data_IF_172878475692
#
_entry.id   IF_172878475692
#
_cell.length_a   1.000
_cell.length_b   1.000
_cell.length_c   1.000
_cell.angle_alpha   90.00
_cell.angle_beta   90.00
_cell.angle_gamma   90.00
#
_symmetry.space_group_name_H-M   'P 1'
#
loop_
_entity.id
_entity.type
_entity.pdbx_description
1 polymer ?
#
# COMPACT_ATOMS: atom_id res chain seq x y z
N UNK A 1 40.43 -2.34 2.61
CA UNK A 1 40.42 -2.52 0.68
C UNK A 1 39.13 -3.54 0.85
N UNK A 2 37.84 -2.78 0.69
CA UNK A 2 36.56 -3.47 0.60
C UNK A 2 36.87 -4.62 -0.76
N UNK A 3 36.16 -5.67 -0.69
CA UNK A 3 35.93 -6.25 -1.98
C UNK A 3 35.53 -5.45 -3.12
N UNK A 4 36.03 -5.64 -4.26
CA UNK A 4 35.73 -5.12 -5.76
C UNK A 4 34.33 -5.67 -6.40
N UNK A 5 33.71 -5.10 -6.01
CA UNK A 5 32.56 -5.58 -7.00
C UNK A 5 32.37 -5.06 -8.47
N UNK A 6 32.14 -6.44 -9.11
CA UNK A 6 31.68 -6.22 -10.38
C UNK A 6 30.72 -6.96 -10.53
N UNK A 7 29.03 -6.18 -11.87
CA UNK A 7 28.08 -6.42 -12.13
C UNK A 7 27.78 -6.42 -13.27
N UNK A 8 26.81 -7.01 -14.09
CA UNK A 8 26.28 -6.62 -15.14
C UNK A 8 24.73 -6.92 -15.59
N UNK A 9 24.04 -6.26 -16.45
CA UNK A 9 23.17 -6.10 -16.28
C UNK A 9 21.74 -4.88 -17.33
N UNK A 10 20.62 -5.00 -17.38
CA UNK A 10 20.49 -3.50 -17.90
C UNK A 10 20.53 -2.41 -16.91
N UNK A 11 20.80 -1.41 -17.43
CA UNK A 11 20.52 -0.15 -16.60
C UNK A 11 19.02 0.07 -16.81
N UNK A 12 18.41 0.80 -15.61
CA UNK A 12 16.54 1.36 -15.63
C UNK A 12 16.67 2.24 -14.75
N UNK A 13 16.28 3.43 -15.01
CA UNK A 13 16.26 4.96 -14.41
C UNK A 13 15.00 4.39 -13.31
N UNK A 14 14.87 5.25 -12.16
CA UNK A 14 14.66 4.71 -10.80
C UNK A 14 13.14 4.96 -11.02
N UNK A 15 13.02 6.51 -11.75
CA UNK A 15 11.64 7.04 -12.28
C UNK A 15 10.77 5.95 -12.95
N UNK A 16 11.04 5.02 -13.66
CA UNK A 16 10.52 4.27 -14.80
C UNK A 16 9.83 2.66 -13.69
N UNK A 17 11.49 2.29 -13.06
CA UNK A 17 11.29 1.00 -11.86
C UNK A 17 9.76 1.71 -10.80
N UNK A 18 9.71 3.09 -10.26
CA UNK A 18 8.92 3.75 -9.65
C UNK A 18 7.52 3.77 -10.28
N UNK A 19 7.25 3.49 -11.22
CA UNK A 19 6.05 3.61 -11.84
C UNK A 19 5.58 1.90 -12.56
N UNK A 20 6.77 0.83 -12.12
CA UNK A 20 6.36 -0.32 -12.72
C UNK A 20 6.05 -0.26 -13.87
N UNK A 21 6.41 0.49 -14.93
CA UNK A 21 6.06 0.53 -16.43
C UNK A 21 7.02 1.90 -17.10
N UNK A 22 7.52 1.71 -18.55
CA UNK A 22 8.20 2.46 -19.27
C UNK A 22 7.36 3.65 -19.67
N UNK A 23 8.10 4.67 -19.18
CA UNK A 23 7.20 6.15 -19.65
C UNK A 23 7.12 6.20 -20.68
N UNK A 24 7.70 5.89 -21.96
CA UNK A 24 7.65 6.12 -23.18
C UNK A 24 6.71 4.53 -24.07
N UNK A 25 6.58 3.35 -23.23
CA UNK A 25 6.07 2.76 -23.38
C UNK A 25 5.46 1.87 -22.41
N UNK A 26 4.22 2.80 -21.88
CA UNK A 26 3.30 2.31 -20.94
C UNK A 26 3.01 1.21 -21.01
N UNK A 27 2.59 0.09 -21.36
CA UNK A 27 2.21 -1.20 -22.03
C UNK A 27 2.98 -1.96 -21.48
N UNK A 28 4.58 -1.95 -21.26
CA UNK A 28 5.68 -2.55 -20.66
C UNK A 28 6.32 -2.47 -19.14
N UNK A 29 6.22 -3.52 -18.87
CA UNK A 29 6.52 -3.59 -17.31
C UNK A 29 8.11 -4.00 -17.64
N UNK A 30 8.91 -2.15 -16.56
CA UNK A 30 10.61 -2.67 -16.18
C UNK A 30 10.88 -3.71 -16.21
N UNK A 31 10.60 -4.47 -14.81
CA UNK A 31 11.15 -5.05 -14.75
C UNK A 31 11.12 -7.01 -15.15
N UNK A 32 9.94 -6.86 -16.37
CA UNK A 32 9.54 -7.98 -17.37
C UNK A 32 10.05 -7.70 -18.07
N UNK A 33 10.47 -6.81 -18.93
CA UNK A 33 10.64 -6.29 -20.92
C UNK A 33 11.87 -5.27 -20.54
N UNK A 34 12.84 -5.31 -19.71
CA UNK A 34 14.00 -4.24 -19.35
C UNK A 34 14.75 -3.94 -21.10
N UNK A 35 14.78 -5.01 -21.69
CA UNK A 35 15.15 -5.03 -23.12
C UNK A 35 14.56 -3.70 -24.10
N UNK A 36 13.54 -3.56 -23.45
CA UNK A 36 12.53 -2.50 -24.43
C UNK A 36 12.46 -0.91 -24.00
N UNK A 37 13.33 -1.08 -23.24
CA UNK A 37 13.54 0.59 -22.22
C UNK A 37 14.10 1.63 -23.32
N UNK A 38 13.91 1.94 -23.88
CA UNK A 38 14.70 3.15 -24.79
C UNK A 38 15.85 4.24 -23.88
N UNK A 39 17.00 4.03 -25.06
CA UNK A 39 18.31 5.26 -24.36
C UNK A 39 17.58 6.27 -24.83
N UNK A 40 16.84 6.70 -25.77
CA UNK A 40 16.19 8.18 -25.14
C UNK A 40 15.59 8.63 -24.39
N UNK A 41 14.51 7.42 -23.76
CA UNK A 41 14.12 7.73 -22.12
C UNK A 41 14.82 7.93 -21.27
N UNK A 42 15.89 7.09 -20.96
CA UNK A 42 17.25 6.85 -20.18
C UNK A 42 17.65 8.20 -19.99
N UNK A 43 18.18 8.60 -21.20
CA UNK A 43 19.71 10.09 -21.42
C UNK A 43 18.83 11.30 -21.80
N UNK A 44 17.99 11.32 -22.43
CA UNK A 44 17.23 12.41 -23.03
C UNK A 44 16.16 13.16 -22.15
N UNK A 45 15.14 12.19 -21.56
CA UNK A 45 14.18 12.60 -20.50
C UNK A 45 14.40 12.82 -19.33
N UNK A 46 14.34 14.59 -19.22
CA UNK A 46 15.04 14.58 -17.29
C UNK A 46 14.34 14.01 -16.44
N UNK A 47 12.83 13.89 -16.21
CA UNK A 47 12.14 12.88 -14.73
C UNK A 47 13.27 11.60 -15.30
N UNK A 48 13.70 11.24 -16.25
CA UNK A 48 14.36 9.73 -15.94
C UNK A 48 15.44 9.88 -15.16
N UNK A 49 16.67 10.46 -16.00
CA UNK A 49 17.75 10.63 -16.14
C UNK A 49 17.98 10.84 -14.53
N UNK A 50 17.14 11.73 -14.11
CA UNK A 50 17.45 13.25 -13.24
C UNK A 50 17.26 12.08 -11.89
N UNK A 51 16.49 10.80 -12.23
CA UNK A 51 15.94 9.82 -11.17
C UNK A 51 17.20 9.33 -10.41
N UNK A 52 18.36 8.95 -10.70
CA UNK A 52 19.38 8.19 -10.94
C UNK A 52 18.89 6.74 -11.99
N UNK A 53 19.86 5.87 -11.70
CA UNK A 53 19.80 4.26 -12.51
C UNK A 53 19.94 3.35 -11.17
N UNK A 54 19.70 2.16 -11.74
CA UNK A 54 19.94 1.09 -11.05
C UNK A 54 20.38 -0.10 -12.28
N UNK A 55 20.67 -1.16 -11.74
CA UNK A 55 21.62 -2.38 -12.42
C UNK A 55 20.58 -3.20 -11.99
N UNK A 56 20.10 -4.23 -13.32
CA UNK A 56 19.50 -5.19 -12.98
C UNK A 56 19.51 -6.44 -13.26
N UNK A 57 19.38 -7.47 -12.14
CA UNK A 57 20.12 -9.02 -12.62
C UNK A 57 19.02 -9.41 -13.00
N UNK A 58 19.03 -10.42 -14.32
CA UNK A 58 18.82 -11.30 -15.18
C UNK A 58 17.97 -12.05 -14.32
N UNK A 59 16.88 -12.86 -14.81
CA UNK A 59 16.15 -13.88 -14.02
C UNK A 59 16.89 -15.39 -13.96
N UNK A 60 17.03 -16.40 -12.94
CA UNK A 60 17.14 -17.44 -13.57
C UNK A 60 16.80 -18.91 -14.66
N UNK A 61 15.07 -18.25 -15.17
CA UNK A 61 14.55 -18.77 -15.65
C UNK A 61 14.20 -17.40 -17.01
N UNK A 62 14.21 -18.18 -18.51
CA UNK A 62 13.69 -17.44 -19.48
C UNK A 62 12.55 -16.66 -19.27
N UNK A 63 11.97 -15.49 -19.48
CA UNK A 63 10.81 -15.07 -19.38
C UNK A 63 10.74 -14.74 -17.45
N UNK A 64 11.05 -14.63 -16.69
CA UNK A 64 11.35 -14.54 -15.09
C UNK A 64 11.24 -12.82 -15.33
N UNK A 65 11.15 -12.59 -13.52
CA UNK A 65 11.08 -11.07 -13.51
C UNK A 65 12.89 -11.10 -12.72
N UNK A 66 13.05 -9.41 -13.71
CA UNK A 66 14.52 -9.21 -13.32
C UNK A 66 14.43 -7.95 -12.06
N UNK A 67 15.70 -8.89 -11.01
CA UNK A 67 15.57 -7.92 -9.56
C UNK A 67 16.35 -6.80 -9.53
N UNK A 68 16.23 -5.81 -9.12
CA UNK A 68 17.38 -4.77 -8.58
C UNK A 68 18.43 -5.11 -7.66
N UNK A 69 19.23 -5.14 -8.58
CA UNK A 69 20.84 -5.38 -7.63
C UNK A 69 21.27 -4.11 -6.86
N UNK A 70 21.69 -3.13 -7.76
CA UNK A 70 22.56 -2.08 -7.49
C UNK A 70 22.11 -0.77 -7.71
N UNK A 71 21.81 -0.01 -6.87
CA UNK A 71 21.37 1.68 -7.02
C UNK A 71 23.24 2.12 -7.41
N UNK A 72 22.91 3.00 -8.38
CA UNK A 72 24.67 3.43 -8.80
C UNK A 72 24.10 4.96 -7.94
N UNK A 73 25.56 5.32 -7.35
CA UNK A 73 25.96 6.69 -6.77
C UNK A 73 25.72 8.08 -8.00
N UNK A 74 25.99 8.98 -7.24
CA UNK A 74 26.26 10.14 -8.41
C UNK A 74 26.88 9.66 -9.54
N UNK A 75 28.55 9.44 -8.94
CA UNK A 75 29.79 9.62 -9.96
C UNK A 75 29.38 8.37 -10.72
N UNK A 76 28.83 7.00 -10.53
CA UNK A 76 27.92 6.00 -11.13
C UNK A 76 26.70 6.11 -12.44
N UNK A 77 25.67 7.10 -11.60
CA UNK A 77 24.77 7.74 -12.64
C UNK A 77 25.34 8.70 -13.51
N UNK A 78 26.73 9.85 -13.73
CA UNK A 78 26.83 10.27 -14.18
C UNK A 78 27.53 9.55 -15.80
N UNK A 79 28.13 8.67 -14.84
CA UNK A 79 29.21 7.65 -15.67
C UNK A 79 28.40 6.89 -17.09
N UNK A 80 27.08 6.38 -16.39
CA UNK A 80 25.85 5.89 -17.03
C UNK A 80 25.49 6.72 -18.32
N UNK A 81 25.21 7.20 -17.34
CA UNK A 81 24.32 8.78 -18.19
C UNK A 81 25.67 8.67 -19.54
N UNK A 82 27.06 9.29 -19.68
CA UNK A 82 27.90 9.16 -20.81
C UNK A 82 27.65 8.34 -21.21
N UNK A 83 27.81 7.19 -20.82
CA UNK A 83 28.32 6.11 -21.88
C UNK A 83 26.97 5.64 -22.75
N UNK A 84 25.30 5.53 -22.11
CA UNK A 84 24.07 5.76 -22.61
C UNK A 84 24.22 6.74 -24.29
N UNK A 85 24.69 8.33 -23.77
CA UNK A 85 24.46 9.16 -24.83
C UNK A 85 25.76 8.77 -25.93
N UNK A 86 26.96 7.87 -25.35
CA UNK A 86 27.73 7.62 -26.44
C UNK A 86 27.76 6.53 -27.51
N UNK A 87 27.18 5.15 -26.59
CA UNK A 87 26.88 4.70 -27.21
C UNK A 87 25.11 4.03 -27.97
N UNK A 88 24.39 5.35 -27.47
CA UNK A 88 23.38 5.06 -28.23
C UNK A 88 23.04 6.05 -29.39
N UNK A 89 21.61 5.33 -29.87
CA UNK A 89 21.20 6.25 -30.88
C UNK A 89 19.40 6.42 -30.83
N UNK A 90 18.66 7.50 -31.79
CA UNK A 90 17.94 7.21 -31.47
C UNK A 90 17.63 8.36 -30.61
N UNK A 91 18.50 9.41 -29.46
CA UNK A 91 18.35 10.10 -28.76
C UNK A 91 18.84 11.67 -29.42
N UNK A 92 18.42 12.62 -29.00
CA UNK A 92 18.85 13.81 -28.74
C UNK A 92 20.11 14.75 -28.17
N UNK A 93 20.38 13.75 -27.55
CA UNK A 93 21.77 14.41 -26.59
C UNK A 93 23.14 12.89 -26.45
N UNK A 94 22.34 11.72 -27.65
CA UNK A 94 23.57 11.30 -28.27
C UNK A 94 24.86 11.40 -29.47
N UNK A 95 26.20 11.78 -29.05
CA UNK A 95 27.20 12.48 -29.78
C UNK A 95 28.12 11.63 -30.12
N UNK A 96 27.82 10.02 -30.12
CA UNK A 96 28.68 9.07 -30.30
C UNK A 96 27.76 8.58 -31.47
N UNK A 97 28.80 7.76 -32.71
CA UNK A 97 28.42 6.70 -33.92
C UNK A 97 27.79 5.18 -32.88
N UNK A 98 27.22 5.27 -31.92
CA UNK A 98 26.01 4.40 -31.18
C UNK A 98 25.04 3.80 -32.11
N UNK A 99 24.96 2.51 -31.69
CA UNK A 99 24.17 1.68 -32.14
C UNK A 99 22.71 1.09 -31.85
N UNK A 100 22.71 1.43 -29.94
CA UNK A 100 21.92 1.19 -29.04
C UNK A 100 20.42 2.04 -29.15
N UNK A 101 19.67 1.43 -29.76
CA UNK A 101 18.07 2.42 -30.08
C UNK A 101 17.43 1.98 -28.49
N UNK A 102 17.73 0.72 -27.59
CA UNK A 102 16.99 -0.08 -26.44
C UNK A 102 17.61 -0.90 -25.91
N UNK A 103 17.49 -1.12 -24.27
CA UNK A 103 18.16 -2.19 -23.71
C UNK A 103 19.56 -1.96 -22.82
N UNK A 104 19.39 -0.78 -22.67
CA UNK A 104 21.62 -0.58 -22.57
C UNK A 104 21.68 -1.58 -21.85
N UNK A 105 22.73 -2.43 -21.88
CA UNK A 105 22.89 -3.18 -20.83
C UNK A 105 24.89 -3.05 -20.52
N UNK A 106 24.85 -2.63 -19.43
CA UNK A 106 26.47 -2.50 -18.54
C UNK A 106 27.07 -2.91 -18.05
N UNK A 107 28.51 -3.21 -17.73
CA UNK A 107 29.09 -3.67 -16.79
C UNK A 107 29.37 -2.35 -15.77
N UNK A 108 29.14 -2.79 -14.43
CA UNK A 108 29.61 -1.70 -13.29
C UNK A 108 30.57 -2.43 -12.60
N UNK A 109 31.65 -1.45 -12.34
CA UNK A 109 33.17 -1.95 -11.22
C UNK A 109 32.97 -1.00 -10.03
N UNK A 110 32.90 -1.63 -8.70
CA UNK A 110 32.89 -0.67 -7.48
C UNK A 110 33.09 -1.35 -6.29
N UNK A 111 32.77 -0.82 -5.31
CA UNK A 111 32.60 -1.17 -3.62
C UNK A 111 31.67 -0.69 -3.26
N UNK A 112 30.91 -1.76 -2.51
CA UNK A 112 29.87 -1.47 -1.50
C UNK A 112 29.47 0.60 -0.94
N UNK A 113 28.06 0.48 -1.09
CA UNK A 113 28.06 2.36 -0.49
C UNK A 113 27.06 1.84 0.63
N UNK A 114 26.99 0.69 0.74
CA UNK A 114 25.88 0.09 2.08
C UNK A 114 24.12 -0.09 1.11
N UNK A 115 23.37 -0.11 2.15
CA UNK A 115 21.60 0.48 1.64
C UNK A 115 21.25 1.23 2.01
N UNK A 116 20.83 1.84 0.50
CA UNK A 116 19.63 2.69 -0.15
C UNK A 116 18.47 2.96 0.86
N UNK A 117 17.63 3.52 0.65
CA UNK A 117 16.38 4.62 1.18
C UNK A 117 15.54 3.32 0.39
N UNK A 118 15.29 2.85 -0.77
CA UNK A 118 14.66 1.70 -1.14
C UNK A 118 15.22 0.08 -0.52
N UNK A 119 15.94 0.04 0.14
CA UNK A 119 16.37 -1.36 0.11
C UNK A 119 17.29 -2.14 -0.72
N UNK A 120 17.69 -1.37 -2.03
CA UNK A 120 18.39 -2.05 -2.71
C UNK A 120 19.94 -1.37 -2.43
N UNK A 121 21.04 -2.44 -2.68
CA UNK A 121 22.74 -1.86 -2.15
C UNK A 121 23.32 -0.94 -3.11
N UNK A 122 23.66 0.47 -2.76
CA UNK A 122 24.46 1.15 -3.43
C UNK A 122 25.54 0.82 -3.23
N UNK A 123 26.01 1.07 -5.06
CA UNK A 123 27.60 0.95 -5.41
C UNK A 123 27.75 2.15 -5.68
N UNK A 124 29.37 2.61 -4.86
CA UNK A 124 29.78 3.26 -5.06
C UNK A 124 30.83 3.03 -6.39
N UNK A 125 30.20 3.83 -7.46
CA UNK A 125 31.01 3.11 -8.73
C UNK A 125 32.18 3.75 -9.43
N UNK A 126 33.21 2.65 -9.91
CA UNK A 126 34.82 2.97 -10.15
C UNK A 126 34.68 3.26 -11.83
N UNK A 127 33.88 2.90 -12.34
CA UNK A 127 33.75 2.28 -13.99
C UNK A 127 32.38 1.66 -14.14
N UNK A 128 32.36 2.21 -15.75
CA UNK A 128 30.88 1.79 -16.45
C UNK A 128 31.38 1.24 -17.51
N UNK A 129 31.00 0.64 -18.15
CA UNK A 129 31.15 -0.16 -19.56
C UNK A 129 30.21 -0.90 -20.02
N UNK A 130 30.63 -0.70 -21.54
CA UNK A 130 29.54 -2.01 -22.09
C UNK A 130 29.82 -3.49 -21.63
N UNK A 131 28.38 -4.07 -21.32
CA UNK A 131 28.69 -5.42 -20.95
C UNK A 131 28.99 -6.41 -22.32
N UNK A 132 30.31 -7.49 -21.96
CA UNK A 132 30.80 -7.89 -22.61
C UNK A 132 30.18 -9.77 -21.99
N UNK A 133 30.51 -10.47 -22.61
CA UNK A 133 30.37 -11.56 -22.43
C UNK A 133 31.78 -12.36 -21.37
N UNK A 134 31.52 -12.59 -20.57
CA UNK A 134 32.72 -13.08 -19.42
C UNK A 134 33.65 -11.77 -18.60
N UNK A 135 32.57 -10.48 -18.92
CA UNK A 135 33.05 -9.11 -18.50
C UNK A 135 33.67 -9.05 -17.03
N UNK A 136 32.89 -10.01 -15.65
CA UNK A 136 33.55 -10.03 -15.08
C UNK A 136 34.64 -10.73 -14.54
N UNK A 137 34.70 -11.43 -15.63
CA UNK A 137 35.61 -12.77 -14.74
C UNK A 137 37.04 -12.41 -14.79
N UNK A 138 37.84 -10.98 -15.00
CA UNK A 138 38.68 -10.51 -14.72
C UNK A 138 38.55 -10.08 -12.88
N UNK A 139 37.83 -10.06 -12.22
CA UNK A 139 37.16 -9.76 -10.58
C UNK A 139 36.68 -10.96 -10.12
N UNK A 140 36.87 -11.89 -10.87
CA UNK A 140 36.26 -13.30 -9.94
C UNK A 140 34.90 -13.98 -10.25
N UNK A 141 34.04 -12.95 -10.93
CA UNK A 141 32.99 -13.24 -11.36
C UNK A 141 32.06 -12.03 -11.11
N UNK A 142 30.82 -12.44 -11.46
CA UNK A 142 29.59 -11.70 -10.96
C UNK A 142 29.42 -11.44 -9.64
N UNK A 143 29.37 -10.39 -8.70
CA UNK A 143 28.88 -10.17 -7.56
C UNK A 143 27.71 -9.70 -7.21
N UNK A 144 26.89 -10.33 -7.41
CA UNK A 144 25.62 -10.30 -6.67
C UNK A 144 24.78 -10.24 -5.46
N UNK A 145 24.24 -8.97 -5.03
CA UNK A 145 24.09 -8.61 -3.63
C UNK A 145 22.25 -10.30 -2.85
N UNK A 146 22.54 -10.23 -2.18
CA UNK A 146 22.14 -11.26 -1.04
C UNK A 146 21.10 -11.44 -1.01
N UNK A 147 20.17 -9.72 -1.13
CA UNK A 147 18.64 -9.77 -0.86
C UNK A 147 18.59 -8.39 -1.77
N UNK A 148 17.75 -9.50 -2.86
CA UNK A 148 17.52 -8.75 -4.36
C UNK A 148 15.84 -8.26 -4.28
N UNK A 149 15.55 -7.18 -4.62
CA UNK A 149 14.32 -6.68 -4.67
C UNK A 149 13.77 -6.60 -6.32
N UNK A 150 12.70 -7.76 -6.65
CA UNK A 150 12.51 -8.39 -7.74
C UNK A 150 10.94 -7.65 -7.95
N UNK A 151 10.72 -6.59 -7.23
CA UNK A 151 9.28 -5.48 -7.55
C UNK A 151 9.66 -4.63 -7.86
N UNK A 152 8.78 -3.55 -8.87
CA UNK A 152 8.80 -2.01 -9.32
C UNK A 152 7.99 -1.65 -8.63
N UNK A 153 7.48 -0.50 -8.65
CA UNK A 153 6.40 0.66 -8.05
C UNK A 153 5.50 0.96 -8.56
N UNK A 154 4.93 0.09 -9.69
CA UNK A 154 3.38 -0.45 -10.15
C UNK A 154 2.80 -1.07 -9.09
N UNK A 155 3.50 -1.86 -8.65
CA UNK A 155 2.85 -2.58 -6.99
C UNK A 155 2.88 -1.20 -6.02
N UNK A 156 3.80 -0.53 -6.08
CA UNK A 156 3.67 0.97 -4.91
C UNK A 156 2.30 1.44 -4.83
N UNK A 157 2.00 1.97 -6.45
CA UNK A 157 0.99 2.43 -6.44
C UNK A 157 -0.29 1.93 -5.79
N UNK A 158 -0.37 1.05 -6.69
CA UNK A 158 -1.62 0.25 -6.27
C UNK A 158 -1.44 -0.31 -4.79
N UNK A 159 -0.53 -0.54 -3.42
CA UNK A 159 -0.39 -0.59 -2.14
C UNK A 159 -0.92 0.27 -1.47
N UNK A 160 -0.46 1.84 -2.02
CA UNK A 160 -0.87 3.39 -1.61
C UNK A 160 -2.40 3.53 -2.32
N UNK A 161 -2.96 3.16 -3.01
CA UNK A 161 -4.65 2.76 -3.59
C UNK A 161 -5.03 2.14 -2.00
N UNK A 162 -4.58 0.66 -2.62
CA UNK A 162 -5.67 -0.08 -1.67
C UNK A 162 -5.39 0.68 -0.37
N UNK A 163 -4.27 1.10 0.73
CA UNK A 163 -4.32 1.31 2.18
C UNK A 163 -4.93 2.24 2.20
N UNK A 164 -5.12 3.46 1.27
CA UNK A 164 -6.02 4.50 1.24
C UNK A 164 -7.45 4.24 0.89
N UNK A 165 -8.10 3.55 0.64
CA UNK A 165 -9.30 3.13 -0.06
C UNK A 165 -9.73 2.48 1.15
N UNK A 166 -8.53 1.41 2.12
CA UNK A 166 -9.80 1.24 2.69
C UNK A 166 -9.37 1.75 4.41
N UNK A 167 -8.66 2.60 4.58
CA UNK A 167 -8.35 3.86 5.92
C UNK A 167 -9.74 4.34 5.63
N UNK A 168 -10.23 5.24 4.39
CA UNK A 168 -11.15 5.66 4.04
C UNK A 168 -12.70 5.53 4.14
N UNK A 169 -12.48 3.63 4.23
CA UNK A 169 -13.86 3.26 4.56
C UNK A 169 -13.74 2.50 5.93
N UNK A 170 -12.51 1.71 6.00
CA UNK A 170 -12.62 0.64 7.56
C UNK A 170 -12.08 1.51 8.66
N UNK A 171 -11.78 2.48 8.42
CA UNK A 171 -11.00 3.17 9.42
C UNK A 171 -11.66 4.57 9.39
N UNK A 172 -12.53 4.63 9.01
CA UNK A 172 -13.04 6.05 9.26
C UNK A 172 -14.91 6.45 8.56
N UNK A 173 -15.02 6.07 7.91
CA UNK A 173 -16.65 6.15 7.62
C UNK A 173 -17.03 5.18 7.94
N UNK A 174 -16.86 3.65 7.61
CA UNK A 174 -18.06 2.75 8.21
C UNK A 174 -18.19 2.90 9.87
N UNK A 175 -17.04 3.22 10.61
CA UNK A 175 -17.32 3.13 12.46
C UNK A 175 -17.63 4.84 12.44
N UNK A 176 -17.96 5.46 11.42
CA UNK A 176 -18.62 6.80 11.68
C UNK A 176 -19.97 6.92 11.63
N UNK A 177 -20.10 5.60 10.27
CA UNK A 177 -21.38 5.05 10.15
C UNK A 177 -22.38 5.17 11.36
N UNK A 178 -21.63 3.73 12.13
CA UNK A 178 -22.39 3.12 13.37
C UNK A 178 -22.57 4.30 14.33
N UNK A 179 -21.26 5.10 14.40
CA UNK A 179 -21.50 6.37 15.46
C UNK A 179 -22.81 6.97 15.45
N UNK A 180 -23.05 7.23 14.05
CA UNK A 180 -23.92 8.26 13.69
C UNK A 180 -25.61 7.70 13.70
N UNK A 181 -25.56 6.26 13.62
CA UNK A 181 -26.57 5.84 14.17
C UNK A 181 -26.93 5.34 15.65
N UNK A 182 -25.65 5.74 16.44
CA UNK A 182 -26.00 5.61 18.01
C UNK A 182 -26.59 6.65 18.49
N UNK A 183 -25.86 7.64 17.98
CA UNK A 183 -25.59 9.32 18.59
C UNK A 183 -26.38 10.24 18.22
N UNK A 184 -27.20 10.24 17.05
CA UNK A 184 -27.74 11.21 16.24
C UNK A 184 -29.67 11.06 16.18
N UNK A 185 -29.54 9.61 16.47
CA UNK A 185 -31.45 9.41 16.87
C UNK A 185 -32.65 10.39 17.21
N UNK A 186 -32.00 11.46 18.07
CA UNK A 186 -32.89 12.37 18.58
C UNK A 186 -32.98 13.61 17.47
N UNK A 187 -32.13 13.67 16.30
CA UNK A 187 -32.02 14.69 15.67
C UNK A 187 -33.60 14.37 14.15
N UNK A 188 -34.24 15.63 13.94
CA UNK A 188 -34.88 15.21 12.95
C UNK A 188 -34.60 15.96 11.44
N UNK A 189 -35.12 15.28 10.78
CA UNK A 189 -36.37 14.39 10.83
C UNK A 189 -36.51 13.70 11.80
N UNK A 190 -37.96 12.82 12.38
CA UNK A 190 -37.66 11.40 13.01
C UNK A 190 -37.20 10.53 11.44
N UNK A 191 -35.99 9.52 11.62
CA UNK A 191 -35.79 8.56 11.03
C UNK A 191 -34.19 8.87 10.05
N UNK A 192 -34.23 10.43 10.46
CA UNK A 192 -32.85 10.95 9.55
C UNK A 192 -31.76 9.84 10.19
N UNK A 193 -31.07 9.31 11.16
CA UNK A 193 -30.19 8.67 11.90
C UNK A 193 -30.36 7.71 10.42
N UNK A 194 -31.19 6.84 10.14
CA UNK A 194 -31.33 5.69 9.48
C UNK A 194 -30.92 6.20 8.22
N UNK A 195 -31.25 7.29 7.78
CA UNK A 195 -31.09 7.49 6.22
C UNK A 195 -29.22 7.89 5.86
N UNK A 196 -28.85 8.76 6.78
CA UNK A 196 -27.44 8.97 6.83
C UNK A 196 -26.72 7.84 7.41
N UNK A 197 -26.93 6.56 8.38
CA UNK A 197 -25.96 5.34 8.63
C UNK A 197 -26.38 4.57 7.43
N UNK A 198 -27.39 4.42 6.99
CA UNK A 198 -27.12 4.01 5.50
C UNK A 198 -26.58 4.43 4.29
N UNK A 199 -26.42 5.94 4.10
CA UNK A 199 -26.02 7.07 2.95
C UNK A 199 -24.23 6.46 3.69
N UNK A 200 -23.68 6.45 5.06
CA UNK A 200 -22.36 6.43 5.32
C UNK A 200 -22.35 5.08 5.10
N UNK A 201 -22.59 4.36 5.46
CA UNK A 201 -22.18 2.45 5.25
C UNK A 201 -22.13 2.10 3.80
N UNK A 202 -23.18 2.92 2.48
CA UNK A 202 -23.00 2.52 1.29
C UNK A 202 -21.80 3.17 0.76
N UNK A 203 -21.52 3.67 1.18
CA UNK A 203 -19.99 5.26 0.51
C UNK A 203 -18.72 4.34 1.33
N UNK A 204 -19.19 3.87 2.33
CA UNK A 204 -17.85 3.00 2.91
C UNK A 204 -17.57 1.96 2.27
N UNK A 205 -18.82 1.21 2.06
CA UNK A 205 -18.71 -0.39 1.84
C UNK A 205 -18.07 -0.21 0.05
N UNK A 206 -18.69 0.77 -0.72
CA UNK A 206 -17.71 0.96 -2.18
C UNK A 206 -16.84 1.08 -2.38
N UNK A 207 -16.00 1.69 -1.14
CA UNK A 207 -14.73 2.08 -1.48
C UNK A 207 -13.83 0.65 -0.96
N UNK A 208 -14.09 0.42 0.17
CA UNK A 208 -13.96 -0.65 0.73
C UNK A 208 -13.37 -2.42 -0.43
N UNK A 209 -14.86 -2.35 -1.22
CA UNK A 209 -14.76 -3.09 -1.97
C UNK A 209 -13.89 -2.61 -3.15
N UNK A 210 -13.49 -1.71 -3.79
CA UNK A 210 -12.58 -1.02 -4.78
C UNK A 210 -11.41 -1.53 -4.08
N UNK A 211 -11.00 -1.04 -2.97
CA UNK A 211 -9.73 -1.18 -2.26
C UNK A 211 -9.81 -2.66 -2.12
N UNK A 212 -11.03 -3.74 -1.77
CA UNK A 212 -10.77 -5.26 -1.92
C UNK A 212 -9.90 -5.53 -3.18
N UNK A 213 -10.36 -4.81 -4.76
CA UNK A 213 -10.64 -5.66 -6.13
C UNK A 213 -9.04 -5.50 -5.86
N UNK A 214 -8.20 -4.39 -5.38
CA UNK A 214 -7.40 -4.35 -5.84
C UNK A 214 -6.10 -5.04 -4.90
N UNK A 215 -6.93 -5.34 -3.82
CA UNK A 215 -5.65 -6.92 -3.32
C UNK A 215 -5.72 -7.50 -4.09
N UNK A 216 -7.07 -8.34 -4.03
CA UNK A 216 -7.02 -9.57 -5.11
C UNK A 216 -6.69 -10.08 -6.45
N UNK A 217 -6.76 -9.22 -7.26
CA UNK A 217 -5.81 -8.56 -8.35
C UNK A 217 -4.63 -8.42 -8.41
N UNK A 218 -4.08 -7.36 -7.78
CA UNK A 218 -2.47 -6.79 -7.87
C UNK A 218 -1.62 -7.82 -7.16
N UNK A 219 -2.11 -7.60 -5.57
CA UNK A 219 -1.06 -8.90 -4.49
C UNK A 219 -1.09 -10.21 -4.65
N UNK A 220 -0.20 -10.66 -4.33
CA UNK A 220 -0.14 -12.48 -4.11
C UNK A 220 -0.88 -12.91 -2.69
N UNK A 221 -2.01 -12.25 -2.70
CA UNK A 221 -2.60 -12.63 -1.25
C UNK A 221 -2.43 -14.41 -0.52
N UNK A 222 -2.50 -15.11 -1.60
CA UNK A 222 -3.02 -16.86 -1.57
C UNK A 222 -1.55 -17.54 -1.54
N UNK A 223 -0.69 -16.69 -2.48
CA UNK A 223 0.43 -17.79 -3.16
C UNK A 223 1.63 -18.00 -1.64
N UNK A 224 1.60 -17.05 -1.16
CA UNK A 224 2.59 -17.58 -0.05
C UNK A 224 3.03 -18.53 0.52
N UNK A 225 3.77 -19.36 0.31
CA UNK A 225 4.35 -20.48 1.50
C UNK A 225 4.59 -20.21 3.09
N UNK A 226 3.93 -21.22 3.71
CA UNK A 226 4.03 -21.30 5.14
C UNK A 226 2.66 -19.93 5.59
N UNK A 227 3.08 -20.02 6.94
CA UNK A 227 2.26 -18.39 8.16
C UNK A 227 2.79 -17.66 7.95
N UNK A 228 2.91 -16.42 7.38
CA UNK A 228 3.24 -15.09 7.04
C UNK A 228 2.52 -14.01 7.69
N UNK A 229 3.17 -12.93 8.00
CA UNK A 229 2.05 -11.81 8.41
C UNK A 229 1.04 -11.34 7.04
N UNK A 230 1.87 -11.28 5.85
CA UNK A 230 0.94 -10.87 4.93
C UNK A 230 -0.39 -11.83 4.57
N UNK A 231 -0.20 -13.45 5.25
CA UNK A 231 -1.56 -14.26 4.79
C UNK A 231 -2.44 -14.05 5.68
N UNK A 232 -2.04 -13.41 7.08
CA UNK A 232 -2.64 -13.29 8.38
C UNK A 232 -3.43 -12.27 7.88
N UNK A 233 -2.53 -10.61 6.96
CA UNK A 233 -3.15 -9.76 6.66
C UNK A 233 -4.40 -10.69 5.89
N UNK A 234 -3.88 -10.96 4.78
CA UNK A 234 -4.83 -11.13 3.67
C UNK A 234 -6.46 -12.09 4.24
N UNK A 235 -5.72 -12.88 4.82
CA UNK A 235 -6.99 -13.64 5.37
C UNK A 235 -8.25 -13.02 6.35
N UNK A 236 -7.42 -12.26 7.10
CA UNK A 236 -8.23 -11.18 8.41
C UNK A 236 -9.08 -9.97 7.36
N UNK A 237 -8.50 -9.78 6.49
CA UNK A 237 -9.24 -9.02 5.44
C UNK A 237 -10.31 -9.67 4.41
N UNK A 238 -10.08 -10.98 4.04
CA UNK A 238 -10.89 -11.12 3.43
C UNK A 238 -12.62 -11.85 4.26
N UNK A 239 -12.25 -12.22 5.49
CA UNK A 239 -13.32 -12.39 6.33
C UNK A 239 -13.70 -11.17 6.77
N UNK A 240 -13.06 -9.96 6.75
CA UNK A 240 -13.63 -8.52 6.97
C UNK A 240 -14.33 -8.41 5.97
N UNK A 241 -13.88 -8.36 5.11
CA UNK A 241 -15.29 -7.46 3.99
C UNK A 241 -15.86 -8.36 3.20
N UNK A 242 -15.93 -10.19 3.73
CA UNK A 242 -17.19 -10.70 3.82
C UNK A 242 -18.45 -10.26 4.46
N UNK A 243 -17.82 -10.40 6.50
CA UNK A 243 -18.59 -9.92 7.34
C UNK A 243 -18.99 -8.13 6.78
N UNK A 244 -18.44 -7.57 5.85
CA UNK A 244 -18.89 -6.60 5.57
C UNK A 244 -19.78 -6.24 4.81
N UNK A 245 -19.80 -7.03 3.85
CA UNK A 245 -21.06 -7.05 2.37
C UNK A 245 -22.18 -7.94 2.90
N UNK A 246 -22.10 -8.97 3.79
CA UNK A 246 -23.34 -9.29 4.53
C UNK A 246 -23.97 -8.26 5.43
N UNK A 247 -23.55 -7.52 5.69
CA UNK A 247 -24.27 -6.40 6.61
C UNK A 247 -25.89 -5.70 6.01
N UNK A 248 -25.45 -5.88 4.26
CA UNK A 248 -26.72 -4.74 3.95
C UNK A 248 -27.79 -6.03 3.62
N UNK A 249 -26.88 -6.92 2.94
CA UNK A 249 -27.66 -8.43 2.47
C UNK A 249 -28.54 -9.00 4.20
N UNK A 250 -28.07 -8.92 5.21
CA UNK A 250 -29.12 -8.72 6.29
C UNK A 250 -29.58 -8.08 6.08
N UNK A 251 -29.33 -6.91 6.30
CA UNK A 251 -30.43 -5.85 6.18
C UNK A 251 -31.85 -5.57 5.69
N UNK A 252 -31.40 -5.73 4.58
CA UNK A 252 -32.77 -6.24 3.41
C UNK A 252 -33.97 -7.55 4.35
N UNK A 253 -33.60 -7.67 4.85
CA UNK A 253 -34.29 -9.41 5.94
C UNK A 253 -34.79 -8.06 7.19
N UNK A 254 -34.56 -6.71 7.41
CA UNK A 254 -34.84 -6.17 8.59
C UNK A 254 -36.29 -6.40 8.54
N UNK A 255 -36.75 -7.30 9.81
CA UNK A 255 -38.32 -7.20 10.16
C UNK A 255 -38.71 -5.97 10.59
N UNK A 256 -40.35 -5.68 10.32
CA UNK A 256 -40.79 -3.82 11.07
C UNK A 256 -40.46 -4.01 12.17
N UNK A 257 -40.50 -2.54 12.39
CA UNK A 257 -40.25 -1.83 13.76
C UNK A 257 -41.13 -2.00 15.02
N UNK A 258 -42.60 -1.97 14.45
CA UNK A 258 -43.43 -2.28 15.37
C UNK A 258 -44.50 -2.61 15.31
N UNK A 259 -45.10 -3.19 16.12
CA UNK A 259 -44.94 -3.93 17.15
C UNK A 259 -42.79 -4.76 17.49
N UNK A 260 -42.59 -5.00 18.39
CA UNK A 260 -40.71 -5.63 18.07
C UNK A 260 -41.78 -7.03 18.56
N UNK A 261 -41.19 -7.73 17.24
CA UNK A 261 -41.49 -9.36 17.38
C UNK A 261 -39.79 -9.80 17.60
N UNK A 262 -40.45 -10.70 18.47
CA UNK A 262 -39.05 -11.80 18.72
C UNK A 262 -37.88 -12.00 17.79
N UNK A 263 -38.48 -12.04 16.06
CA UNK A 263 -37.46 -11.83 14.95
C UNK A 263 -36.50 -10.64 15.03
N UNK A 264 -37.14 -9.51 15.39
CA UNK A 264 -36.81 -8.21 15.06
C UNK A 264 -36.06 -8.22 16.12
N UNK A 265 -35.82 -8.66 17.28
CA UNK A 265 -34.78 -8.67 18.44
C UNK A 265 -33.75 -9.26 18.06
N UNK A 266 -34.06 -10.59 17.36
CA UNK A 266 -33.06 -11.40 17.35
C UNK A 266 -32.02 -11.09 16.00
N UNK A 267 -32.81 -10.32 14.81
CA UNK A 267 -31.67 -9.74 13.88
C UNK A 267 -31.63 -8.64 14.34
N UNK A 268 -31.71 -7.47 14.99
CA UNK A 268 -31.40 -6.25 16.18
C UNK A 268 -29.69 -6.88 16.30
N UNK A 269 -30.00 -8.07 17.59
CA UNK A 269 -29.20 -8.72 18.26
C UNK A 269 -27.71 -8.71 17.37
N UNK A 270 -27.34 -9.40 16.11
CA UNK A 270 -27.12 -10.05 15.10
C UNK A 270 -26.49 -9.32 14.29
N UNK A 271 -27.39 -8.55 13.68
CA UNK A 271 -26.53 -7.24 12.88
C UNK A 271 -25.67 -6.48 13.35
N UNK A 272 -26.18 -5.92 14.89
CA UNK A 272 -25.46 -4.93 15.72
C UNK A 272 -24.24 -6.15 16.26
N UNK A 273 -23.92 -7.17 17.16
CA UNK A 273 -23.06 -7.60 16.87
C UNK A 273 -21.98 -8.22 16.10
N UNK A 274 -22.39 -8.47 14.75
CA UNK A 274 -21.81 -8.84 13.87
C UNK A 274 -20.88 -7.59 13.10
N UNK A 275 -21.87 -6.41 13.04
CA UNK A 275 -20.76 -4.89 12.53
C UNK A 275 -20.01 -4.91 13.16
N UNK A 276 -20.17 -5.05 14.76
CA UNK A 276 -19.06 -4.39 15.87
C UNK A 276 -17.61 -5.54 15.64
N UNK A 277 -18.24 -7.09 15.28
CA UNK A 277 -17.00 -7.96 15.19
C UNK A 277 -16.00 -7.49 14.27
N UNK A 278 -16.79 -7.35 12.74
CA UNK A 278 -16.55 -6.55 11.57
C UNK A 278 -15.33 -5.57 12.04
N UNK A 279 -15.82 -4.50 12.45
CA UNK A 279 -15.27 -3.24 12.55
C UNK A 279 -13.81 -3.57 13.86
N UNK A 280 -14.16 -4.62 14.61
CA UNK A 280 -12.77 -5.09 15.53
C UNK A 280 -11.74 -5.66 14.52
N UNK A 281 -12.12 -6.73 14.16
CA UNK A 281 -11.44 -7.12 12.63
C UNK A 281 -10.58 -6.46 12.02
N UNK A 282 -11.31 -5.45 11.40
CA UNK A 282 -11.15 -4.54 10.54
C UNK A 282 -9.78 -3.95 11.52
N UNK A 283 -9.78 -3.55 12.50
CA UNK A 283 -9.33 -3.02 12.82
C UNK A 283 -7.61 -3.59 12.86
N UNK A 284 -7.74 -4.87 13.22
CA UNK A 284 -6.65 -5.99 13.15
C UNK A 284 -5.86 -6.15 12.30
N UNK A 285 -6.82 -5.60 10.96
CA UNK A 285 -6.53 -5.79 9.74
C UNK A 285 -5.70 -4.65 9.13
N UNK A 286 -5.91 -3.62 9.78
CA UNK A 286 -5.11 -2.51 9.43
C UNK A 286 -3.77 -2.15 9.90
N UNK A 287 -3.92 -2.94 11.19
CA UNK A 287 -2.51 -2.90 11.65
C UNK A 287 -1.45 -3.55 11.49
N UNK A 288 -2.12 -4.79 10.97
CA UNK A 288 -1.51 -6.03 10.45
C UNK A 288 -0.98 -5.14 8.86
N UNK A 289 -1.78 -4.81 7.83
CA UNK A 289 -1.18 -3.97 6.62
C UNK A 289 -0.65 -3.32 6.77
N UNK A 290 -0.50 -2.12 7.64
CA UNK A 290 0.42 -1.19 7.82
C UNK A 290 1.53 -1.07 7.58
N UNK A 291 2.24 -2.38 8.47
CA UNK A 291 3.49 -2.81 8.60
C UNK A 291 3.99 -3.57 7.74
N UNK A 292 3.60 -3.43 6.41
CA UNK A 292 3.86 -4.06 5.07
C UNK A 292 4.13 -2.52 4.21
N UNK A 293 4.02 -1.62 4.48
CA UNK A 293 4.44 -0.24 3.73
C UNK A 293 5.81 0.27 4.60
N UNK A 294 6.49 0.17 2.97
CA UNK A 294 8.06 0.80 3.24
C UNK A 294 8.24 2.00 4.20
N UNK A 295 7.13 3.06 4.37
CA UNK A 295 7.24 3.89 5.29
C UNK A 295 7.98 3.89 6.74
N UNK A 296 9.09 3.46 7.10
CA UNK A 296 9.00 3.12 8.33
C UNK A 296 9.47 3.94 9.48
N UNK A 297 9.45 5.26 9.08
CA UNK A 297 10.06 6.36 10.11
C UNK A 297 8.43 6.81 10.20
N UNK A 298 7.39 7.04 9.34
CA UNK A 298 5.64 7.16 9.77
C UNK A 298 4.79 6.41 10.26
N UNK A 299 5.49 5.38 10.25
CA UNK A 299 4.43 3.86 10.35
C UNK A 299 4.27 3.97 11.71
N UNK A 300 4.91 3.70 13.03
CA UNK A 300 4.68 4.00 14.05
C UNK A 300 3.97 5.26 14.40
N UNK A 301 3.81 6.39 14.12
CA UNK A 301 3.91 7.45 14.52
C UNK A 301 1.80 7.36 14.11
N UNK A 302 2.18 7.23 12.55
CA UNK A 302 0.74 6.51 12.79
C UNK A 302 -0.42 5.53 13.13
N UNK A 303 0.24 4.74 13.46
CA UNK A 303 -0.50 3.81 14.44
C UNK A 303 -0.55 4.19 15.72
N UNK A 304 0.37 4.65 16.15
CA UNK A 304 -0.03 5.59 17.44
C UNK A 304 -1.18 6.74 17.49
N UNK A 305 -0.99 7.37 16.56
CA UNK A 305 -1.96 8.30 16.37
C UNK A 305 -3.19 7.70 16.00
N UNK A 306 -3.29 6.82 14.97
CA UNK A 306 -4.43 6.25 14.97
C UNK A 306 -5.93 5.56 15.71
N UNK A 307 -4.38 5.00 16.71
CA UNK A 307 -4.63 4.29 18.17
C UNK A 307 -5.73 5.13 18.73
N UNK A 308 -4.85 6.42 19.16
CA UNK A 308 -5.18 7.26 19.90
C UNK A 308 -6.53 8.25 19.70
N UNK A 309 -6.82 8.25 18.37
CA UNK A 309 -7.97 8.66 17.67
C UNK A 309 -9.17 8.14 18.18
N UNK A 310 -8.74 6.36 18.10
CA UNK A 310 -9.85 5.68 18.42
C UNK A 310 -10.38 5.10 20.00
N UNK A 311 -9.00 5.88 20.62
CA UNK A 311 -9.41 5.30 22.00
C UNK A 311 -10.08 6.46 22.66
N UNK A 312 -10.11 7.64 21.73
CA UNK A 312 -10.64 8.83 22.33
C UNK A 312 -12.01 8.96 21.57
N UNK A 313 -12.03 8.55 20.79
CA UNK A 313 -13.89 8.39 19.73
C UNK A 313 -14.10 7.52 20.79
N UNK A 314 -14.18 6.37 21.20
CA UNK A 314 -14.43 5.34 22.28
C UNK A 314 -14.77 6.11 23.66
N UNK A 315 -13.63 6.78 24.23
CA UNK A 315 -14.03 7.51 25.22
C UNK A 315 -14.86 8.70 25.22
N UNK A 316 -15.33 9.61 24.20
CA UNK A 316 -16.37 10.27 24.21
C UNK A 316 -17.91 9.35 23.85
N UNK A 317 -17.20 8.20 23.38
CA UNK A 317 -18.66 7.95 23.03
C UNK A 317 -18.85 7.08 24.44
N UNK A 318 -18.16 6.58 25.38
CA UNK A 318 -18.71 5.95 26.42
C UNK A 318 -19.39 6.84 27.52
N UNK A 319 -18.38 8.35 27.34
CA UNK A 319 -19.26 9.65 27.92
C UNK A 319 -20.33 9.78 28.28
N UNK A 320 -20.83 10.24 26.42
CA UNK A 320 -22.17 9.75 26.25
C UNK A 320 -22.88 8.73 26.65
N UNK A 321 -22.59 7.81 26.66
CA UNK A 321 -23.52 6.56 26.98
C UNK A 321 -23.52 7.14 28.44
N UNK A 322 -22.84 7.34 29.58
CA UNK A 322 -22.87 7.74 30.88
C UNK A 322 -23.98 8.38 31.27
N UNK A 323 -23.89 9.59 30.20
CA UNK A 323 -24.43 10.61 30.90
C UNK A 323 -26.26 10.80 30.48
N UNK A 324 -26.00 9.71 29.29
CA UNK A 324 -27.90 9.37 28.64
C UNK A 324 -28.00 8.89 29.72
N UNK A 325 -27.59 7.74 30.53
CA UNK A 325 -28.31 6.74 31.68
C UNK A 325 -28.14 7.32 32.81
N UNK A 326 -27.52 8.56 33.19
CA UNK A 326 -27.81 9.10 34.55
C UNK A 326 -29.23 10.08 34.02
N UNK A 327 -29.47 10.78 32.78
CA UNK A 327 -30.54 11.66 32.53
C UNK A 327 -32.25 10.84 32.47
N UNK A 328 -31.99 9.74 32.10
CA UNK A 328 -33.15 8.37 32.14
C UNK A 328 -33.76 8.24 34.10
N UNK A 329 -32.53 7.92 34.62
CA UNK A 329 -32.59 7.35 35.82
C UNK A 329 -32.78 8.41 36.71
N UNK A 330 -32.89 9.62 36.78
CA UNK A 330 -33.13 10.83 37.05
C UNK A 330 -34.61 11.20 37.51
N UNK A 331 -35.79 10.37 37.80
CA UNK A 331 -36.68 10.69 38.56
C UNK A 331 -36.29 11.44 39.52
N UNK A 332 -36.82 12.48 39.61
CA UNK A 332 -37.13 13.63 40.48
C UNK A 332 -38.51 13.22 41.97
N UNK A 333 -37.67 12.75 42.69
CA UNK A 333 -38.64 12.13 43.80
C UNK A 333 -38.99 13.89 44.78
N UNK A 334 -40.22 13.82 44.36
CA UNK A 334 -40.80 15.05 44.91
C UNK A 334 -41.08 14.36 46.40
N UNK A 335 -40.03 15.30 47.17
CA UNK A 335 -40.44 14.91 48.95
C UNK A 335 -41.58 16.01 49.33
N UNK A 336 -42.80 15.33 49.15
CA UNK A 336 -43.65 16.17 49.94
C UNK A 336 -43.26 16.82 50.68
N UNK A 337 -43.40 18.40 50.85
CA UNK A 337 -43.21 19.14 52.42
C UNK A 337 -44.46 18.54 52.71
N UNK A 338 -44.23 18.24 54.20
CA UNK A 338 -44.87 18.57 55.68
C UNK A 338 -43.41 19.40 56.33
N UNK A 339 -44.29 20.64 57.08
CA UNK A 339 -45.36 20.94 58.07
C UNK A 339 -45.53 22.02 58.29
N UNK A 340 -46.76 22.68 58.87
CA UNK A 340 -47.10 23.26 60.19
C UNK A 340 -46.76 24.59 60.09
N UNK A 341 -47.46 25.96 59.34
CA UNK A 341 -48.39 26.96 61.04
C UNK A 341 -49.76 27.48 59.53
#
# INVERSE_FOLDING_TARGET
MGDSICFQGYVMDKYCIDRGTMLDNPSKETLVYPELHSVHCLVDVPICYSSGFEMLKDPEESGGVYCRAYELDAGGNDLTLQLGRSEGTSCSTCEGDGSIVKGLRVRVVGTSGGVGEDGVEVLNVASVDLATEGGCDGYGGETVPSNLLCEGGGQRGFVVAHGTLMMLSWGFLLPLGVISARFLKHRQPKGYWFKLHRAIQCTGLLLAVAGFLIAITQFDVFTAEGVNISKIHGTCGVITMALGILQPINAYFRPHPEPASEKRVQWEKLHKNSGRFALGLAFLTILLGTTRVAFPSDKIVFQIFYVAVLILLGGIARKYQLEGKVGEGGKVVEIGGGDVA
#
